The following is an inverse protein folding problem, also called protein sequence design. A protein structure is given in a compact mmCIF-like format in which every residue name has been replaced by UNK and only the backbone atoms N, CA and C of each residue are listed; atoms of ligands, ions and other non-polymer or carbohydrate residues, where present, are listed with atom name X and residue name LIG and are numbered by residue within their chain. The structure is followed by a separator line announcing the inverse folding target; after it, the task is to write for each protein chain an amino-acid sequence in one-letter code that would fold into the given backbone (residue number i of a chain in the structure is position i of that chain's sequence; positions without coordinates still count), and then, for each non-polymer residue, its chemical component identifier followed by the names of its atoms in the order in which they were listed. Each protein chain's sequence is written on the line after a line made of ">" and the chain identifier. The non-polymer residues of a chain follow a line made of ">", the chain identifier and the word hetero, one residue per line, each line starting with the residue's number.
data_IF_313812489038
#
_entry.id   IF_313812489038
#
_cell.length_a   1.000
_cell.length_b   1.000
_cell.length_c   1.000
_cell.angle_alpha   90.00
_cell.angle_beta   90.00
_cell.angle_gamma   90.00
#
_symmetry.space_group_name_H-M   'P 1'
#
loop_
_entity.id
_entity.type
_entity.pdbx_description
1 polymer ?
#
# COMPACT_ATOMS: atom_id res chain seq x y z
N UNK A 1 -7.47 -1.44 -12.43
CA UNK A 1 -5.87 -0.80 -12.33
C UNK A 1 -5.48 -0.05 -13.84
N UNK A 2 -5.70 -0.73 -14.81
CA UNK A 2 -5.26 -0.55 -16.21
C UNK A 2 -4.56 0.74 -16.43
N UNK A 3 -5.87 1.69 -16.37
CA UNK A 3 -5.83 3.07 -16.40
C UNK A 3 -4.97 3.96 -15.36
N UNK A 4 -4.95 3.79 -14.07
CA UNK A 4 -4.18 4.30 -13.63
C UNK A 4 -2.48 4.08 -13.66
N UNK A 5 -1.62 3.17 -14.48
CA UNK A 5 -1.01 3.07 -14.76
C UNK A 5 -0.73 3.17 -15.85
N UNK A 6 -1.69 3.12 -17.39
CA UNK A 6 -1.83 4.03 -18.76
C UNK A 6 -1.26 5.52 -18.41
N UNK A 7 -1.72 6.18 -17.47
CA UNK A 7 -0.95 7.56 -16.93
C UNK A 7 0.65 7.98 -16.31
N UNK A 8 1.16 6.66 -16.73
CA UNK A 8 2.43 7.11 -16.25
C UNK A 8 3.46 6.73 -17.34
N UNK A 9 2.74 6.06 -19.09
CA UNK A 9 3.66 5.66 -19.62
C UNK A 9 4.50 4.17 -19.57
N UNK A 10 4.55 3.98 -18.13
CA UNK A 10 5.31 2.68 -17.97
C UNK A 10 3.92 1.26 -18.32
N UNK A 11 4.69 -0.08 -18.96
CA UNK A 11 3.98 -0.55 -18.56
C UNK A 11 3.44 -1.56 -17.57
N UNK A 12 2.60 -2.11 -17.71
CA UNK A 12 1.94 -2.73 -15.72
C UNK A 12 3.23 -3.19 -15.17
N UNK A 13 3.00 -2.63 -14.04
CA UNK A 13 4.43 -3.38 -12.97
C UNK A 13 4.52 -4.86 -13.21
N UNK A 14 5.66 -5.70 -13.20
CA UNK A 14 5.50 -7.24 -12.64
C UNK A 14 5.13 -7.18 -11.54
N UNK A 15 5.23 -6.79 -10.46
CA UNK A 15 4.94 -7.15 -9.34
C UNK A 15 4.43 -5.53 -8.41
N UNK A 16 3.30 -5.97 -7.01
CA UNK A 16 2.87 -5.11 -6.57
C UNK A 16 2.84 -5.72 -5.22
N UNK A 17 3.23 -4.72 -4.52
CA UNK A 17 3.28 -4.77 -2.50
C UNK A 17 2.15 -3.79 -1.90
N UNK A 18 1.40 -4.17 -1.65
CA UNK A 18 0.16 -4.22 -0.89
C UNK A 18 0.64 -4.03 1.06
N UNK A 19 0.85 -2.93 1.51
CA UNK A 19 0.30 -2.51 2.97
C UNK A 19 -0.44 -2.46 3.54
N UNK A 20 -0.85 -2.95 4.31
CA UNK A 20 -2.08 -3.07 5.12
C UNK A 20 -3.14 -1.24 4.65
N UNK A 21 -3.78 -2.32 4.32
CA UNK A 21 -5.09 -0.45 3.34
C UNK A 21 -6.02 -0.24 4.77
N UNK A 22 -5.66 -1.23 5.67
CA UNK A 22 -6.99 -0.94 7.36
C UNK A 22 -8.18 -1.03 7.17
N UNK A 23 -8.79 -0.31 6.32
CA UNK A 23 -10.43 -0.31 5.86
C UNK A 23 -10.37 -0.29 4.13
N UNK A 24 -11.18 -1.10 3.21
CA UNK A 24 -12.08 -0.35 2.44
C UNK A 24 -12.92 -0.96 2.47
N UNK A 25 -14.32 -0.80 1.90
CA UNK A 25 -15.89 -1.13 1.68
C UNK A 25 -15.87 -0.31 0.67
N UNK A 26 -16.08 -0.75 -0.71
CA UNK A 26 -16.58 -0.26 -1.99
C UNK A 26 -17.64 0.46 -1.76
N UNK A 27 -18.40 -0.18 -0.91
CA UNK A 27 -19.98 -0.32 -0.73
C UNK A 27 -20.30 1.02 -0.04
N UNK A 28 -19.20 1.49 0.81
CA UNK A 28 -19.23 3.25 1.90
C UNK A 28 -18.49 3.54 0.99
N UNK A 29 -19.08 5.15 1.31
CA UNK A 29 -17.79 6.28 1.39
C UNK A 29 -16.84 6.50 1.67
N UNK A 30 -15.52 7.26 1.45
CA UNK A 30 -14.63 7.53 2.13
C UNK A 30 -14.50 7.72 3.40
N UNK A 31 -15.42 9.22 3.27
CA UNK A 31 -16.37 9.71 4.29
C UNK A 31 -17.61 9.35 4.96
N UNK A 32 -18.18 8.84 5.68
CA UNK A 32 -19.75 8.65 5.92
C UNK A 32 -20.55 10.19 5.38
N UNK A 33 -20.09 11.20 6.22
CA UNK A 33 -20.44 12.51 5.88
C UNK A 33 -19.15 13.30 6.00
N UNK A 34 -19.58 14.98 6.20
CA UNK A 34 -19.17 16.08 6.28
C UNK A 34 -18.40 16.24 7.51
N UNK A 35 -18.55 15.78 8.36
CA UNK A 35 -18.70 15.74 9.90
C UNK A 35 -17.36 15.16 10.12
N UNK A 36 -17.03 13.67 9.86
CA UNK A 36 -16.66 12.55 9.71
C UNK A 36 -15.07 13.34 8.98
N UNK A 37 -15.30 13.88 7.88
CA UNK A 37 -14.65 14.49 7.29
C UNK A 37 -14.04 15.71 7.45
N UNK A 38 -14.40 16.45 8.49
CA UNK A 38 -14.09 17.89 8.99
C UNK A 38 -12.73 17.00 10.02
N UNK A 39 -13.52 16.29 11.24
CA UNK A 39 -12.56 15.86 12.22
C UNK A 39 -11.88 14.95 11.72
N UNK A 40 -11.58 14.39 10.69
CA UNK A 40 -10.32 13.92 10.33
C UNK A 40 -9.38 15.18 9.47
N UNK A 41 -9.83 16.20 9.07
CA UNK A 41 -8.95 17.10 8.85
C UNK A 41 -8.23 18.20 10.12
N UNK A 42 -9.21 18.39 10.75
CA UNK A 42 -8.88 19.11 12.63
C UNK A 42 -8.04 17.95 12.38
N UNK A 43 -7.91 16.54 12.78
CA UNK A 43 -6.83 15.88 13.49
C UNK A 43 -5.51 15.45 12.66
N UNK A 44 -5.44 15.76 11.28
CA UNK A 44 -4.75 15.33 10.49
C UNK A 44 -3.84 16.81 10.79
N UNK A 45 -4.36 17.87 10.96
CA UNK A 45 -4.00 19.63 11.30
C UNK A 45 -3.38 19.73 12.24
N UNK A 46 -3.77 18.53 13.25
CA UNK A 46 -3.34 18.75 14.81
C UNK A 46 -1.68 17.97 14.84
N UNK A 47 -1.74 16.79 13.63
CA UNK A 47 -0.69 16.03 14.10
C UNK A 47 0.24 16.87 12.45
N UNK A 48 0.24 17.32 11.72
CA UNK A 48 1.17 17.93 10.31
C UNK A 48 1.81 19.56 10.68
N UNK A 49 0.59 20.10 11.32
CA UNK A 49 0.74 21.28 11.72
C UNK A 49 -0.34 22.39 11.03
N UNK A 50 -0.69 23.43 11.07
CA UNK A 50 -1.54 24.11 10.43
C UNK A 50 -0.73 24.49 8.81
N UNK A 51 -0.04 24.54 8.95
CA UNK A 51 1.22 24.83 7.66
C UNK A 51 0.95 23.99 6.27
N UNK A 52 0.47 22.39 6.63
CA UNK A 52 -0.14 21.88 5.87
C UNK A 52 -1.53 21.50 5.61
N UNK A 53 -2.24 22.65 5.66
CA UNK A 53 -3.97 22.33 5.82
C UNK A 53 -4.39 22.16 4.28
N UNK A 54 -3.82 22.64 3.21
CA UNK A 54 -3.70 22.23 1.73
C UNK A 54 -3.44 21.19 1.12
N UNK A 55 -2.03 20.93 1.53
CA UNK A 55 -1.91 19.15 1.48
C UNK A 55 -2.73 18.39 1.90
N UNK A 56 -3.14 18.30 3.33
CA UNK A 56 -4.38 17.46 4.00
C UNK A 56 -5.39 17.16 3.03
N UNK A 57 -6.47 18.64 2.59
CA UNK A 57 -7.14 18.84 1.72
C UNK A 57 -7.52 17.97 0.42
N UNK A 58 -5.82 17.99 -0.29
CA UNK A 58 -5.17 18.05 -1.46
C UNK A 58 -5.42 15.98 -1.13
N UNK A 59 -4.80 15.93 -0.37
CA UNK A 59 -5.15 14.38 0.06
C UNK A 59 -6.40 13.65 0.18
N UNK A 60 -7.47 13.96 0.98
CA UNK A 60 -8.41 13.65 1.20
C UNK A 60 -9.14 13.75 -0.14
N UNK A 61 -9.29 14.70 -1.33
CA UNK A 61 -9.89 14.98 -2.45
C UNK A 61 -9.47 13.83 -3.45
N UNK A 62 -7.93 13.35 -3.28
CA UNK A 62 -7.24 12.27 -4.22
C UNK A 62 -8.48 11.45 -3.37
N UNK A 63 -7.96 11.04 -2.40
CA UNK A 63 -8.29 9.63 -2.02
C UNK A 63 -10.05 9.56 -1.63
N UNK A 64 -10.40 10.38 -1.73
CA UNK A 64 -12.38 10.36 -2.39
C UNK A 64 -12.44 10.15 -3.73
N UNK A 65 -12.32 10.68 -4.34
CA UNK A 65 -11.52 10.33 -6.17
C UNK A 65 -11.45 8.89 -6.18
N UNK A 66 -10.34 8.87 -5.79
CA UNK A 66 -10.17 6.92 -5.83
C UNK A 66 -11.01 6.30 -5.52
N UNK A 67 -11.74 6.30 -4.29
CA UNK A 67 -12.38 5.44 -3.93
C UNK A 67 -13.78 5.69 -4.55
N UNK A 68 -14.54 6.50 -4.95
CA UNK A 68 -15.69 6.10 -5.76
C UNK A 68 -15.33 5.66 -6.98
N UNK A 69 -14.12 5.92 -7.85
CA UNK A 69 -13.87 4.98 -8.85
C UNK A 69 -13.31 3.73 -8.75
N UNK A 70 -13.10 2.98 -7.85
CA UNK A 70 -12.32 1.86 -7.32
C UNK A 70 -12.80 0.63 -7.31
N UNK A 71 -14.70 0.92 -7.91
CA UNK A 71 -15.47 -0.32 -7.61
C UNK A 71 -15.27 -1.28 -9.08
N UNK A 72 -14.28 -0.76 -9.85
CA UNK A 72 -14.24 -1.56 -11.62
C UNK A 72 -12.63 -1.38 -11.67
N UNK A 73 -11.67 -2.23 -10.73
CA UNK A 73 -10.47 -1.61 -11.55
C UNK A 73 -10.22 -3.49 -12.20
N UNK A 74 -9.53 -3.35 -13.51
CA UNK A 74 -9.41 -4.61 -14.20
C UNK A 74 -8.61 -5.71 -13.62
N UNK A 75 -8.34 -6.42 -13.17
CA UNK A 75 -7.90 -7.36 -12.78
C UNK A 75 -6.73 -7.32 -12.64
N UNK A 76 -5.29 -7.43 -11.69
CA UNK A 76 -4.29 -7.27 -11.85
C UNK A 76 -3.89 -8.80 -11.74
N UNK A 77 -3.57 -9.08 -12.90
CA UNK A 77 -2.78 -10.78 -13.02
C UNK A 77 -1.30 -10.91 -13.09
N UNK A 78 -0.53 -9.65 -12.76
CA UNK A 78 1.03 -9.94 -11.95
C UNK A 78 1.10 -10.45 -10.48
N UNK A 79 2.44 -11.11 -10.50
CA UNK A 79 2.35 -10.78 -8.62
C UNK A 79 2.37 -9.95 -7.94
N UNK A 80 1.55 -10.45 -7.12
CA UNK A 80 0.77 -9.38 -5.71
C UNK A 80 1.53 -10.10 -4.38
N UNK A 81 2.12 -9.21 -3.29
CA UNK A 81 1.82 -9.25 -1.63
C UNK A 81 1.38 -8.53 -1.09
N UNK A 82 0.83 -9.02 -0.26
CA UNK A 82 -0.23 -8.06 0.86
C UNK A 82 0.24 -8.79 2.47
N UNK A 83 0.86 -7.50 2.86
CA UNK A 83 1.17 -7.73 4.29
C UNK A 83 -0.39 -7.38 4.73
N UNK A 84 -1.13 -7.75 5.85
CA UNK A 84 -2.15 -7.45 6.48
C UNK A 84 -2.04 -7.96 7.76
N UNK A 85 -2.33 -6.54 8.35
CA UNK A 85 -2.37 -6.85 9.77
C UNK A 85 -3.85 -7.25 10.12
N UNK A 86 -3.83 -7.80 11.38
CA UNK A 86 -5.32 -8.69 12.13
C UNK A 86 -6.56 -7.68 12.06
N UNK A 87 -6.44 -6.70 12.29
CA UNK A 87 -7.66 -5.11 11.67
C UNK A 87 -7.93 -5.45 10.25
N UNK A 88 -7.14 -5.19 9.12
CA UNK A 88 -7.19 -5.93 8.30
C UNK A 88 -8.20 -7.01 7.55
N UNK A 89 -7.01 -8.02 8.48
CA UNK A 89 -8.15 -9.47 8.45
C UNK A 89 -9.75 -9.15 8.91
N UNK A 90 -10.08 -8.81 9.64
CA UNK A 90 -10.92 -8.80 10.74
C UNK A 90 -12.52 -7.89 9.40
N UNK A 91 -11.66 -6.59 9.15
CA UNK A 91 -12.67 -5.65 8.09
C UNK A 91 -12.81 -6.33 7.00
N UNK A 92 -12.15 -7.74 6.38
CA UNK A 92 -12.50 -8.31 5.26
C UNK A 92 -12.11 -7.97 4.12
N UNK A 93 -11.00 -6.47 4.12
CA UNK A 93 -10.78 -6.22 3.08
C UNK A 93 -9.74 -7.25 2.65
N UNK A 94 -8.90 -7.70 2.90
CA UNK A 94 -8.18 -9.25 2.11
C UNK A 94 -8.91 -9.82 1.38
N UNK A 95 -10.20 -10.21 1.29
CA UNK A 95 -10.98 -10.90 0.67
C UNK A 95 -10.98 -10.19 -0.23
N UNK A 96 -11.59 -8.72 -0.18
CA UNK A 96 -11.61 -8.20 -1.78
C UNK A 96 -10.21 -7.87 -2.32
N UNK A 97 -9.15 -7.72 -1.92
CA UNK A 97 -8.14 -7.35 -2.16
C UNK A 97 -7.66 -9.10 -3.28
N UNK A 98 -7.74 -9.77 -2.62
CA UNK A 98 -8.13 -11.05 -3.43
C UNK A 98 -8.77 -11.16 -4.72
N UNK A 99 -10.00 -10.54 -4.63
CA UNK A 99 -10.55 -10.81 -5.90
C UNK A 99 -10.44 -9.46 -7.05
N UNK A 100 -9.55 -8.61 -6.33
CA UNK A 100 -9.23 -7.96 -7.46
C UNK A 100 -7.66 -8.39 -8.16
N UNK A 101 -6.82 -9.25 -7.22
CA UNK A 101 -5.67 -9.83 -7.32
C UNK A 101 -5.19 -11.09 -7.42
N UNK A 102 -5.98 -11.92 -8.50
CA UNK A 102 -5.93 -13.40 -8.48
C UNK A 102 -4.50 -14.19 -7.56
N UNK A 103 -3.51 -13.66 -7.87
CA UNK A 103 -2.32 -14.21 -7.91
C UNK A 103 -1.68 -13.20 -6.48
N UNK A 104 -2.31 -12.92 -5.85
CA UNK A 104 -2.03 -12.21 -4.07
C UNK A 104 -1.49 -13.57 -3.48
N UNK A 105 -0.15 -13.13 -3.22
CA UNK A 105 -0.20 -13.94 -1.59
C UNK A 105 -0.04 -13.19 -0.81
N UNK A 106 -0.53 -13.36 0.81
CA UNK A 106 -1.07 -13.26 1.38
C UNK A 106 -0.40 -13.23 2.63
N UNK A 107 0.32 -12.30 3.57
CA UNK A 107 1.01 -12.70 4.66
C UNK A 107 0.61 -11.97 6.28
N UNK A 108 0.37 -12.68 6.87
CA UNK A 108 -0.41 -11.93 8.30
C UNK A 108 0.89 -11.25 8.89
N UNK A 109 0.82 -9.94 9.31
CA UNK A 109 1.44 -9.45 9.97
C UNK A 109 1.41 -8.98 11.58
N UNK A 110 1.65 -9.39 12.71
CA UNK A 110 1.08 -9.01 14.15
C UNK A 110 2.12 -8.03 14.69
N UNK A 111 1.04 -6.99 14.04
CA UNK A 111 0.65 -5.60 14.66
C UNK A 111 0.00 -5.08 14.11
N UNK A 112 -0.31 -3.86 15.06
CA UNK A 112 -1.03 -3.01 14.58
C UNK A 112 -1.05 -2.09 13.24
N UNK A 113 -2.01 -1.64 12.91
CA UNK A 113 -2.18 -0.69 11.48
C UNK A 113 -0.75 0.27 11.67
N UNK A 114 -1.02 1.07 12.99
CA UNK A 114 -0.14 2.26 13.24
C UNK A 114 1.28 1.94 13.61
N UNK A 115 1.73 0.40 13.88
CA UNK A 115 3.05 -0.22 14.05
C UNK A 115 3.88 -0.40 12.93
N UNK A 116 3.20 -0.67 11.58
CA UNK A 116 3.51 -1.58 10.63
C UNK A 116 4.64 -1.04 10.29
N UNK A 117 4.86 0.56 10.24
CA UNK A 117 6.13 0.97 9.95
C UNK A 117 7.24 1.39 11.19
N UNK A 118 6.65 1.32 11.84
CA UNK A 118 7.72 1.27 13.11
C UNK A 118 8.94 0.94 13.41
N UNK A 119 9.96 1.31 14.00
CA UNK A 119 11.24 0.48 13.67
C UNK A 119 11.35 -1.15 14.23
N UNK A 120 10.82 -1.09 14.87
CA UNK A 120 10.51 -2.96 15.49
C UNK A 120 9.53 -3.60 14.06
N UNK A 121 9.20 -3.34 13.15
CA UNK A 121 8.39 -4.06 11.83
C UNK A 121 9.13 -3.58 10.99
N UNK A 122 10.56 -2.51 10.85
CA UNK A 122 11.03 -2.66 9.51
C UNK A 122 11.70 -3.64 9.21
N UNK A 123 12.60 -4.45 10.80
CA UNK A 123 12.86 -5.82 9.58
C UNK A 123 12.23 -6.81 9.40
N UNK A 124 11.21 -7.37 9.90
CA UNK A 124 10.44 -8.29 9.60
C UNK A 124 9.29 -7.87 8.08
N UNK A 125 8.91 -6.66 8.22
CA UNK A 125 7.93 -6.21 7.01
C UNK A 125 9.45 -6.25 5.56
N UNK A 126 10.43 -5.70 5.89
CA UNK A 126 11.30 -5.95 5.04
C UNK A 126 11.87 -7.37 4.46
N UNK A 127 11.63 -8.09 5.13
CA UNK A 127 11.86 -9.45 5.27
C UNK A 127 11.18 -9.97 3.91
N UNK A 128 10.30 -10.05 4.52
CA UNK A 128 9.06 -10.46 3.39
C UNK A 128 8.84 -9.81 2.38
N UNK A 129 9.05 -8.54 2.30
CA UNK A 129 9.06 -7.94 1.03
C UNK A 129 10.19 -8.29 -0.33
N UNK A 130 11.58 -8.47 0.54
CA UNK A 130 12.78 -8.83 0.14
C UNK A 130 12.38 -10.04 -0.52
N UNK A 131 11.91 -11.25 0.14
CA UNK A 131 11.47 -12.87 -0.29
C UNK A 131 10.38 -12.82 -1.21
N UNK A 132 9.66 -12.01 -1.64
CA UNK A 132 8.85 -11.39 -2.39
C UNK A 132 9.33 -10.82 -3.58
N UNK A 133 10.02 -10.28 -3.85
CA UNK A 133 11.00 -9.58 -4.75
C UNK A 133 12.13 -10.73 -5.22
N UNK A 134 12.35 -11.69 -4.90
CA UNK A 134 13.45 -12.48 -4.44
C UNK A 134 14.77 -11.77 -5.12
N UNK A 135 14.87 -11.05 -3.82
CA UNK A 135 16.07 -9.88 -3.92
C UNK A 135 16.88 -10.74 -2.33
N UNK A 136 16.36 -11.82 -1.75
CA UNK A 136 17.22 -13.09 -1.04
C UNK A 136 18.64 -13.67 -1.77
N UNK A 137 19.42 -12.28 -1.18
CA UNK A 137 21.03 -12.49 -2.52
C UNK A 137 21.61 -14.36 -1.50
N UNK A 138 20.89 -14.57 -0.85
CA UNK A 138 21.51 -16.08 -0.24
C UNK A 138 21.11 -16.84 -1.39
N UNK A 139 20.77 -16.74 -2.41
CA UNK A 139 20.79 -17.89 -3.37
C UNK A 139 21.82 -17.20 -4.66
N UNK A 140 22.79 -16.32 -4.29
CA UNK A 140 23.36 -15.94 -5.61
C UNK A 140 24.83 -16.62 -5.17
N UNK A 141 25.10 -17.91 -5.65
CA UNK A 141 26.64 -18.61 -5.98
C UNK A 141 27.48 -17.56 -5.99
N UNK A 142 28.02 -17.36 -5.45
CA UNK A 142 30.02 -16.51 -5.55
C UNK A 142 30.11 -16.85 -7.09
N UNK A 143 29.54 -15.75 -8.22
CA UNK A 143 29.98 -15.13 -8.93
C UNK A 143 31.46 -13.97 -8.62
N UNK A 144 32.76 -14.50 -8.70
CA UNK A 144 33.68 -13.75 -8.65
C UNK A 144 33.17 -12.57 -9.12
N UNK A 145 33.80 -11.23 -8.42
CA UNK A 145 34.30 -10.05 -8.47
C UNK A 145 32.91 -8.88 -9.54
N UNK A 146 32.05 -8.84 -8.76
CA UNK A 146 31.69 -7.46 -9.19
C UNK A 146 31.03 -6.32 -8.01
N UNK A 147 31.42 -5.31 -7.90
CA UNK A 147 31.11 -4.67 -6.91
C UNK A 147 29.82 -4.43 -6.63
N UNK A 148 28.98 -4.01 -5.12
CA UNK A 148 27.72 -3.88 -5.69
C UNK A 148 27.49 -2.46 -6.01
N UNK A 149 26.55 -2.36 -6.77
CA UNK A 149 25.45 -1.64 -7.50
C UNK A 149 24.73 -1.75 -6.84
N UNK A 150 24.23 -0.59 -5.40
CA UNK A 150 22.84 -0.25 -5.02
C UNK A 150 22.23 0.28 -5.53
N UNK A 151 21.30 -0.07 -6.64
CA UNK A 151 20.28 0.38 -6.81
C UNK A 151 18.79 0.53 -5.75
N UNK A 152 18.58 1.95 -5.08
CA UNK A 152 17.69 1.85 -4.32
C UNK A 152 16.25 2.51 -5.51
N UNK A 153 15.65 1.33 -5.78
CA UNK A 153 14.94 1.77 -6.31
C UNK A 153 13.33 2.42 -5.77
N UNK A 154 13.59 3.96 -5.25
CA UNK A 154 12.36 4.66 -4.56
C UNK A 154 11.11 4.32 -4.88
N UNK A 155 10.19 3.52 -4.15
CA UNK A 155 8.82 3.52 -4.03
C UNK A 155 8.54 4.47 -3.47
N UNK A 156 7.61 5.21 -4.50
CA UNK A 156 6.54 6.23 -3.87
C UNK A 156 5.36 5.82 -3.21
N UNK A 157 5.74 5.63 -1.87
CA UNK A 157 4.44 5.83 -0.75
C UNK A 157 3.85 6.52 -0.83
N UNK A 158 2.42 6.39 -1.62
CA UNK A 158 0.99 7.54 -1.48
C UNK A 158 1.10 7.27 -0.17
N UNK A 159 1.70 8.53 0.72
CA UNK A 159 1.07 9.18 2.32
C UNK A 159 -0.07 9.64 1.91
#
# INVERSE_FOLDING_TARGET
>A
MARLLEITGKGSPFSTIIVDTRCYNPDQPFFKDEEERQTAADDAVRLFGPGQTRMIEEHFDKHAHIWENSACPDHYLGRSLYLATPEAVESGIVDWWRSQCPHIEVQRVECSHGEIFEPAMTGPVSALINEHCDLDFTRIEPQAGGAPHTRISKLAGVW
#
